data_IF_382879122800
#
_entry.id   IF_382879122800
#
_cell.length_a   1.000
_cell.length_b   1.000
_cell.length_c   1.000
_cell.angle_alpha   90.00
_cell.angle_beta   90.00
_cell.angle_gamma   90.00
#
_symmetry.space_group_name_H-M   'P 1'
#
loop_
_entity.id
_entity.type
_entity.pdbx_description
1 polymer ?
#
# COMPACT_ATOMS: atom_id res chain seq x y z
N UNK A 1 -16.33 3.32 -20.63
CA UNK A 1 -14.94 2.29 -20.18
C UNK A 1 -14.07 2.58 -18.79
N UNK A 2 -14.18 1.70 -17.94
CA UNK A 2 -13.96 1.66 -17.41
C UNK A 2 -11.93 1.48 -16.94
N UNK A 3 -11.41 2.81 -16.40
CA UNK A 3 -9.86 2.44 -16.79
C UNK A 3 -9.56 1.59 -15.75
N UNK A 4 -9.27 0.36 -16.02
CA UNK A 4 -8.06 -0.07 -15.15
C UNK A 4 -7.60 0.12 -14.50
N UNK A 5 -7.74 0.55 -13.26
CA UNK A 5 -6.32 0.96 -12.49
C UNK A 5 -4.99 0.48 -12.59
N UNK A 6 -4.16 0.93 -12.87
CA UNK A 6 -2.65 0.14 -12.97
C UNK A 6 -2.06 -0.21 -11.28
N UNK A 7 -2.45 -1.37 -10.75
CA UNK A 7 -1.62 -1.86 -9.77
C UNK A 7 -0.56 -1.86 -9.81
N UNK A 8 0.55 -1.49 -8.78
CA UNK A 8 2.08 -1.78 -8.33
C UNK A 8 2.12 -2.38 -7.24
N UNK A 9 2.39 -3.68 -7.10
CA UNK A 9 2.83 -4.41 -6.01
C UNK A 9 4.13 -4.21 -5.34
N UNK A 10 4.39 -4.00 -4.14
CA UNK A 10 5.89 -4.06 -3.66
C UNK A 10 6.25 -5.38 -3.79
N UNK A 11 7.62 -4.58 -4.39
CA UNK A 11 9.10 -5.71 -4.33
C UNK A 11 9.39 -6.50 -3.13
N UNK A 12 8.82 -5.83 -2.24
CA UNK A 12 8.78 -6.53 -0.32
C UNK A 12 7.72 -7.97 -0.18
N UNK A 13 6.91 -7.98 -1.36
CA UNK A 13 5.43 -8.89 -1.22
C UNK A 13 6.01 -10.62 -1.82
N UNK A 14 6.93 -11.07 -1.35
CA UNK A 14 7.47 -11.98 -1.76
C UNK A 14 6.48 -13.38 -1.79
N UNK A 15 7.04 -14.83 -1.81
CA UNK A 15 6.06 -15.72 -1.69
C UNK A 15 6.12 -16.57 -0.45
N UNK A 16 6.81 -16.44 0.62
CA UNK A 16 7.22 -17.12 1.71
C UNK A 16 5.48 -16.84 2.79
N UNK A 17 5.41 -17.69 3.25
CA UNK A 17 3.96 -17.47 4.49
C UNK A 17 4.48 -16.08 5.14
N UNK A 18 3.15 -15.11 5.18
CA UNK A 18 3.06 -13.88 5.64
C UNK A 18 3.43 -12.62 5.08
N UNK A 19 3.34 -12.81 3.79
CA UNK A 19 3.88 -11.89 2.73
C UNK A 19 2.30 -11.38 2.78
N UNK A 20 1.52 -10.37 3.42
CA UNK A 20 0.92 -9.77 3.02
C UNK A 20 1.18 -8.50 2.11
N UNK A 21 0.61 -8.18 0.87
CA UNK A 21 1.16 -7.62 -0.14
C UNK A 21 0.10 -6.35 -0.14
N UNK A 22 0.49 -5.56 -0.11
CA UNK A 22 0.41 -4.07 -0.55
C UNK A 22 0.60 -3.58 -1.59
N UNK A 23 -0.32 -2.98 -2.62
CA UNK A 23 -0.28 -2.58 -3.80
C UNK A 23 -1.03 -1.18 -4.29
N UNK A 24 -0.41 -0.76 -4.53
CA UNK A 24 -0.53 1.25 -4.64
C UNK A 24 -1.14 1.07 -6.28
N UNK A 25 -1.86 2.57 -6.56
CA UNK A 25 -2.30 2.45 -7.96
C UNK A 25 -2.65 4.33 -7.99
N UNK A 26 -2.35 4.90 -9.32
CA UNK A 26 -2.58 6.44 -9.63
C UNK A 26 -3.77 6.41 -9.86
N UNK A 27 -4.42 7.07 -9.26
CA UNK A 27 -6.74 7.80 -9.48
C UNK A 27 -6.39 8.72 -10.20
N UNK A 28 -5.48 9.62 -10.04
CA UNK A 28 -5.13 11.08 -10.86
C UNK A 28 -4.26 11.34 -9.73
N UNK A 29 -3.60 12.74 -10.61
CA UNK A 29 -2.21 13.14 -9.92
C UNK A 29 -1.99 13.57 -8.72
N UNK A 30 -3.20 13.64 -7.94
CA UNK A 30 -3.34 14.23 -6.76
C UNK A 30 -4.13 12.63 -5.45
N UNK A 31 -4.43 11.60 -6.14
CA UNK A 31 -5.25 10.74 -5.81
C UNK A 31 -4.82 8.94 -5.85
N UNK A 32 -4.35 8.62 -4.61
CA UNK A 32 -3.94 6.88 -4.63
C UNK A 32 -4.57 6.55 -4.34
N UNK A 33 -5.10 5.26 -4.91
CA UNK A 33 -5.28 3.99 -4.65
C UNK A 33 -4.27 2.88 -3.66
N UNK A 34 -4.66 2.79 -2.41
CA UNK A 34 -3.99 1.61 -1.59
C UNK A 34 -5.02 0.15 -1.25
N UNK A 35 -4.33 -0.56 -1.58
CA UNK A 35 -5.29 -1.72 -1.42
C UNK A 35 -4.67 -3.21 -0.69
N UNK A 36 -4.82 -4.05 -0.06
CA UNK A 36 -4.24 -5.23 0.24
C UNK A 36 -4.75 -6.07 -1.11
N UNK A 37 -3.63 -7.09 -1.64
CA UNK A 37 -3.50 -7.89 -2.42
C UNK A 37 -4.95 -9.42 -2.45
N UNK A 38 -4.86 -9.49 -0.72
CA UNK A 38 -5.79 -10.86 -0.42
C UNK A 38 -7.64 -10.36 -0.80
N UNK A 39 -7.29 -8.65 -0.61
CA UNK A 39 -8.94 -8.27 -0.02
C UNK A 39 -8.99 -6.95 -1.20
N UNK A 40 -8.72 -7.15 -2.77
CA UNK A 40 -8.65 -6.77 -3.50
C UNK A 40 -9.99 -5.53 -3.76
N UNK A 41 -11.08 -5.84 -3.48
CA UNK A 41 -12.11 -5.29 -2.96
C UNK A 41 -12.27 -3.83 -1.92
N UNK A 42 -11.17 -4.25 -1.18
CA UNK A 42 -11.03 -3.09 -0.17
C UNK A 42 -10.47 -2.31 -0.39
N UNK A 43 -10.45 -1.11 -0.99
CA UNK A 43 -9.73 0.16 -1.64
C UNK A 43 -9.71 1.43 -0.41
N UNK A 44 -8.50 1.86 0.04
CA UNK A 44 -8.39 3.10 0.85
C UNK A 44 -7.97 4.32 -0.46
N UNK A 45 -8.92 5.26 -0.44
CA UNK A 45 -8.26 6.63 -1.17
C UNK A 45 -7.76 7.44 -0.58
N UNK A 46 -6.55 7.96 -1.06
CA UNK A 46 -5.51 8.84 -0.09
C UNK A 46 -4.80 9.99 -1.11
N UNK A 47 -3.81 10.67 -0.82
CA UNK A 47 -3.23 11.53 -1.10
C UNK A 47 -2.25 11.00 -1.27
N UNK A 48 -0.93 11.62 -2.27
CA UNK A 48 0.90 11.28 -1.69
C UNK A 48 1.12 11.40 -0.70
N UNK A 49 0.65 12.44 0.08
CA UNK A 49 1.47 12.94 1.27
C UNK A 49 1.31 11.71 2.69
N UNK A 50 -0.06 11.45 2.73
CA UNK A 50 -0.46 10.38 3.75
C UNK A 50 0.45 9.50 3.42
N UNK A 51 0.65 8.82 2.50
CA UNK A 51 1.80 7.57 1.68
C UNK A 51 2.53 7.72 1.84
N UNK A 52 3.78 8.77 2.24
CA UNK A 52 4.90 9.36 2.07
C UNK A 52 5.21 8.85 3.45
N UNK A 53 4.18 9.59 4.22
CA UNK A 53 4.19 9.79 5.70
C UNK A 53 4.00 8.18 6.22
N UNK A 54 3.69 7.65 6.06
CA UNK A 54 3.70 5.88 6.01
C UNK A 54 4.67 5.34 6.16
N UNK A 55 5.06 5.40 4.78
CA UNK A 55 6.59 4.56 4.61
C UNK A 55 7.35 5.24 5.14
N UNK A 56 7.72 6.41 5.54
CA UNK A 56 8.91 6.79 6.65
C UNK A 56 8.54 6.21 7.69
N UNK A 57 7.86 6.15 8.65
CA UNK A 57 7.27 5.88 9.96
C UNK A 57 7.35 4.15 9.87
N UNK A 58 6.85 3.74 8.72
CA UNK A 58 7.61 2.03 8.47
C UNK A 58 9.14 2.09 8.66
N UNK A 59 9.83 2.84 7.33
CA UNK A 59 11.16 2.58 7.50
C UNK A 59 11.91 3.09 8.81
N UNK A 60 11.59 3.69 9.27
CA UNK A 60 11.76 4.49 11.15
C UNK A 60 11.57 3.69 11.92
N UNK A 61 11.05 2.52 11.73
CA UNK A 61 10.93 1.53 12.63
C UNK A 61 9.50 1.25 13.66
N UNK A 62 9.01 2.83 13.34
CA UNK A 62 8.07 3.58 14.38
C UNK A 62 6.50 2.18 14.71
N UNK A 63 6.20 1.22 13.58
CA UNK A 63 5.32 0.83 13.96
C UNK A 63 5.98 -0.97 14.39
N UNK A 64 7.69 -1.04 14.42
CA UNK A 64 7.81 -1.95 15.01
C UNK A 64 6.87 -2.67 16.41
N UNK A 65 6.21 -3.54 16.59
CA UNK A 65 5.70 -4.16 18.10
C UNK A 65 6.84 -3.62 19.05
N UNK A 66 6.01 -3.06 20.23
CA UNK A 66 6.91 -2.91 21.68
C UNK A 66 6.77 -4.55 21.95
N UNK A 67 8.03 -4.91 22.05
CA UNK A 67 8.04 -6.38 22.33
C UNK A 67 7.77 -6.07 24.04
N UNK A 68 7.13 -7.04 24.57
CA UNK A 68 6.84 -7.05 25.87
C UNK A 68 7.78 -7.36 26.65
#
# INVERSE_FOLDING_TARGET
MNHALRWQRSTFSGGGEGNTCVELAAISPHLLGLRESDVPGAVLTTTPAPVTELLRAITSGRFTPRRP
#
